data_IF_870418039715
#
_entry.id   IF_870418039715
#
_cell.length_a   1.000
_cell.length_b   1.000
_cell.length_c   1.000
_cell.angle_alpha   90.00
_cell.angle_beta   90.00
_cell.angle_gamma   90.00
#
_symmetry.space_group_name_H-M   'P 1'
#
loop_
_entity.id
_entity.type
_entity.pdbx_description
1 polymer ?
#
# COMPACT_ATOMS: atom_id res chain seq x y z
N UNK A 1 12.29 15.36 2.22
CA UNK A 1 11.25 14.87 3.66
C UNK A 1 12.59 14.65 4.46
N UNK A 2 12.50 15.22 5.75
CA UNK A 2 13.48 14.98 6.52
C UNK A 2 13.39 13.11 7.12
N UNK A 3 13.65 12.11 8.04
CA UNK A 3 13.79 11.13 8.14
C UNK A 3 12.50 10.87 9.25
N UNK A 4 12.44 11.84 10.34
CA UNK A 4 11.11 11.64 11.39
C UNK A 4 9.83 11.90 10.57
N UNK A 5 9.99 12.70 9.85
CA UNK A 5 8.49 12.87 8.97
C UNK A 5 8.95 11.86 7.80
N UNK A 6 9.37 11.56 7.30
CA UNK A 6 9.68 10.28 6.42
C UNK A 6 8.93 8.87 7.30
N UNK A 7 9.95 8.96 7.94
CA UNK A 7 9.46 7.15 8.73
C UNK A 7 7.92 7.62 9.46
N UNK A 8 7.21 8.90 9.70
CA UNK A 8 5.67 8.86 10.10
C UNK A 8 5.05 8.46 8.64
N UNK A 9 5.20 9.56 7.50
CA UNK A 9 4.42 9.09 6.30
C UNK A 9 4.35 7.38 6.24
N UNK A 10 5.47 7.32 6.00
CA UNK A 10 5.55 5.58 5.22
C UNK A 10 4.68 4.83 6.28
N UNK A 11 4.73 5.06 7.75
CA UNK A 11 3.97 4.00 8.00
C UNK A 11 1.96 4.23 8.28
N UNK A 12 1.82 5.59 8.00
CA UNK A 12 0.48 6.23 7.66
C UNK A 12 -0.20 5.21 6.30
N UNK A 13 1.37 5.41 5.44
CA UNK A 13 1.21 4.62 3.94
C UNK A 13 0.77 3.09 4.43
N UNK A 14 1.68 2.46 5.02
CA UNK A 14 1.15 1.08 5.31
C UNK A 14 0.19 0.52 5.61
N UNK A 15 -0.31 1.73 6.66
CA UNK A 15 -1.34 1.53 7.78
C UNK A 15 -2.49 1.35 6.20
N UNK A 16 -2.67 2.28 5.80
CA UNK A 16 -3.78 2.52 4.39
C UNK A 16 -3.74 1.46 3.51
N UNK A 17 -2.58 1.02 2.59
CA UNK A 17 -2.29 -0.09 2.17
C UNK A 17 -2.96 -1.25 2.65
N UNK A 18 -3.25 -1.64 4.41
CA UNK A 18 -3.34 -2.80 4.69
C UNK A 18 -4.96 -2.81 4.94
N UNK A 19 -5.17 -1.53 5.40
CA UNK A 19 -6.86 -0.95 5.43
C UNK A 19 -7.57 -1.55 3.98
N UNK A 20 -7.08 -1.03 3.35
CA UNK A 20 -7.43 -1.24 1.49
C UNK A 20 -7.51 -2.57 1.26
N UNK A 21 -6.43 -3.69 1.13
CA UNK A 21 -6.45 -5.04 1.18
C UNK A 21 -7.18 -5.74 2.19
N UNK A 22 -7.66 -5.29 3.28
CA UNK A 22 -8.61 -5.96 3.97
C UNK A 22 -10.14 -5.61 3.14
N UNK A 23 -10.24 -4.34 2.75
CA UNK A 23 -11.61 -4.08 2.11
C UNK A 23 -12.08 -5.35 1.38
N UNK A 24 -10.61 -5.84 0.52
CA UNK A 24 -10.85 -6.43 -0.67
C UNK A 24 -11.52 -8.12 -0.11
N UNK A 25 -11.12 -8.57 0.57
CA UNK A 25 -11.45 -9.50 1.71
C UNK A 25 -13.06 -9.61 1.67
N UNK A 26 -13.49 -8.00 2.85
CA UNK A 26 -14.96 -8.47 2.19
C UNK A 26 -15.71 -8.40 1.03
N UNK A 27 -15.17 -7.37 -0.14
CA UNK A 27 -15.88 -7.35 -1.02
C UNK A 27 -15.95 -9.60 -1.81
N UNK A 28 -14.90 -9.84 -1.33
CA UNK A 28 -14.67 -11.58 -1.85
C UNK A 28 -15.70 -12.44 -1.35
N UNK A 29 -16.16 -12.21 0.43
CA UNK A 29 -17.01 -12.65 0.79
C UNK A 29 -18.48 -12.76 0.61
N UNK A 30 -18.75 -11.12 -0.04
CA UNK A 30 -20.27 -11.10 0.19
C UNK A 30 -20.41 -10.37 -1.46
N UNK A 31 -19.63 -10.62 -2.61
CA UNK A 31 -20.40 -10.63 -3.74
C UNK A 31 -19.94 -11.18 -4.90
N UNK A 32 -20.46 -10.85 -6.57
CA UNK A 32 -20.11 -12.30 -7.33
C UNK A 32 -18.63 -12.05 -7.83
N UNK A 33 -18.59 -13.31 -8.35
CA UNK A 33 -17.28 -13.55 -9.05
C UNK A 33 -16.86 -12.33 -9.80
N UNK A 34 -17.28 -11.50 -10.45
CA UNK A 34 -17.10 -10.52 -11.43
C UNK A 34 -16.74 -9.04 -10.39
N UNK A 35 -17.64 -9.19 -9.92
CA UNK A 35 -17.29 -7.42 -9.18
C UNK A 35 -16.37 -7.38 -7.88
N UNK A 36 -15.80 -9.08 -7.25
CA UNK A 36 -14.85 -9.02 -6.85
C UNK A 36 -13.47 -8.92 -7.33
N UNK A 37 -13.16 -8.88 -9.13
CA UNK A 37 -12.41 -9.16 -9.66
C UNK A 37 -12.09 -7.77 -10.52
N UNK A 38 -13.49 -6.74 -10.28
CA UNK A 38 -13.15 -5.56 -10.98
C UNK A 38 -12.52 -4.70 -9.76
N UNK A 39 -13.01 -4.80 -8.11
CA UNK A 39 -12.95 -4.11 -7.12
C UNK A 39 -11.05 -4.55 -6.72
N UNK A 40 -10.55 -5.32 -6.71
CA UNK A 40 -9.09 -6.12 -6.67
C UNK A 40 -8.80 -5.40 -7.51
N UNK A 41 -9.10 -5.32 -9.08
CA UNK A 41 -8.18 -4.43 -9.93
C UNK A 41 -7.99 -3.15 -9.52
N UNK A 42 -9.30 -2.34 -9.35
CA UNK A 42 -9.40 -1.36 -8.60
C UNK A 42 -8.22 -1.18 -7.51
N UNK A 43 -8.44 -1.63 -6.42
CA UNK A 43 -7.62 -1.66 -5.31
C UNK A 43 -6.25 -1.87 -5.88
N UNK A 44 -5.85 -2.76 -6.11
CA UNK A 44 -4.01 -3.05 -6.94
C UNK A 44 -3.72 -1.77 -7.42
N UNK A 45 -4.32 -0.70 -8.45
CA UNK A 45 -3.95 0.36 -9.28
C UNK A 45 -3.85 1.12 -8.05
N UNK A 46 -4.63 1.31 -7.08
CA UNK A 46 -4.37 2.97 -5.75
C UNK A 46 -3.60 2.26 -5.04
N UNK A 47 -3.37 1.13 -4.29
CA UNK A 47 -2.05 1.11 -3.89
C UNK A 47 -0.97 0.52 -4.59
N UNK A 48 -0.80 0.67 -5.65
CA UNK A 48 0.46 0.67 -6.59
C UNK A 48 0.59 1.78 -6.96
N UNK A 49 -0.25 2.99 -7.04
CA UNK A 49 0.10 4.55 -6.97
C UNK A 49 0.60 4.87 -6.00
N UNK A 50 -0.06 4.53 -4.75
CA UNK A 50 0.61 4.60 -3.16
C UNK A 50 2.05 4.00 -3.10
N UNK A 51 2.44 2.94 -2.96
CA UNK A 51 3.64 2.32 -3.32
C UNK A 51 4.65 3.45 -4.49
N UNK A 52 4.39 3.27 -5.58
CA UNK A 52 5.29 4.14 -6.53
C UNK A 52 5.66 5.37 -6.23
N UNK A 53 4.51 6.29 -5.68
CA UNK A 53 4.62 7.88 -5.82
C UNK A 53 5.08 8.16 -4.30
N UNK A 54 4.26 7.62 -3.33
CA UNK A 54 5.02 7.93 -1.94
C UNK A 54 5.85 7.02 -1.28
N UNK A 55 5.68 6.11 -1.47
CA UNK A 55 6.46 5.07 -0.33
C UNK A 55 7.73 4.72 -1.07
N UNK A 56 8.06 4.68 -2.83
CA UNK A 56 9.18 4.18 -3.09
C UNK A 56 10.32 5.87 -3.34
N UNK A 57 10.10 6.68 -3.23
CA UNK A 57 10.51 8.21 -3.03
C UNK A 57 10.91 7.72 -1.78
N UNK A 58 10.10 7.74 -0.60
CA UNK A 58 10.69 7.50 0.85
C UNK A 58 12.00 6.71 1.11
N UNK A 59 11.72 5.54 0.19
CA UNK A 59 12.69 4.16 0.60
C UNK A 59 14.02 4.62 -0.24
N UNK A 60 13.81 5.66 -1.43
CA UNK A 60 15.12 5.94 -1.79
C UNK A 60 15.98 6.77 -1.53
N UNK A 61 15.27 7.65 -0.50
CA UNK A 61 15.84 8.71 0.00
C UNK A 61 16.25 8.12 1.49
N UNK A 62 15.97 7.20 2.07
CA UNK A 62 16.06 6.56 3.60
C UNK A 62 15.93 5.25 3.58
N UNK A 63 16.56 4.48 2.85
CA UNK A 63 16.83 3.23 2.88
C UNK A 63 16.31 2.50 3.96
N UNK A 64 16.75 2.83 5.00
CA UNK A 64 16.69 2.58 6.40
C UNK A 64 15.17 2.03 6.65
N UNK A 65 14.03 2.78 6.19
CA UNK A 65 12.66 2.82 6.07
C UNK A 65 12.07 1.41 5.27
N UNK A 66 13.03 0.96 4.39
CA UNK A 66 12.44 -0.32 3.73
C UNK A 66 12.23 -1.10 4.72
N UNK A 67 10.78 -2.07 4.37
CA UNK A 67 10.16 -2.89 5.49
C UNK A 67 11.23 -4.21 5.05
N UNK A 68 11.68 -4.65 6.05
CA UNK A 68 12.31 -5.81 5.58
C UNK A 68 11.82 -7.10 4.85
N UNK A 69 10.90 -7.32 4.34
CA UNK A 69 10.17 -8.19 3.25
C UNK A 69 10.52 -7.76 1.88
N UNK A 70 10.72 -6.05 1.57
CA UNK A 70 11.29 -5.51 0.42
C UNK A 70 12.60 -5.42 0.08
N UNK A 71 13.86 -5.77 1.03
CA UNK A 71 15.11 -6.07 1.29
C UNK A 71 15.56 -7.29 0.45
N UNK A 72 16.70 -7.50 -0.67
CA UNK A 72 17.18 -8.76 -1.11
C UNK A 72 18.01 -8.77 -0.60
#
# INVERSE_FOLDING_TARGET
MDHAIAQQVETIMREVRERLNESIKIVMSDSSADEFQRYRRQIGKITGEIFLEIQQPIYDEHPDLTPTSLRS
#
